data_IF_484035553706
#
_entry.id   IF_484035553706
#
_cell.length_a   1.000
_cell.length_b   1.000
_cell.length_c   1.000
_cell.angle_alpha   90.00
_cell.angle_beta   90.00
_cell.angle_gamma   90.00
#
_symmetry.space_group_name_H-M   'P 1'
#
loop_
_entity.id
_entity.type
_entity.pdbx_description
1 polymer ?
#
# COMPACT_ATOMS: atom_id res chain seq x y z
N UNK A 1 26.48 3.75 22.82
CA UNK A 1 26.28 4.53 24.11
C UNK A 1 26.51 5.95 23.39
N UNK A 2 26.04 6.41 22.17
CA UNK A 2 25.96 6.74 21.24
C UNK A 2 25.23 8.21 21.56
N UNK A 3 25.05 8.65 22.76
CA UNK A 3 23.51 9.96 23.16
C UNK A 3 24.49 11.10 24.24
N UNK A 4 25.49 10.46 24.91
CA UNK A 4 25.85 11.56 26.57
C UNK A 4 26.22 13.21 25.80
N UNK A 5 25.08 13.75 26.32
CA UNK A 5 25.33 15.55 26.14
C UNK A 5 26.84 15.88 26.39
N UNK A 6 27.33 15.75 27.35
CA UNK A 6 28.36 15.59 28.00
C UNK A 6 29.81 15.74 27.30
N UNK A 7 30.54 16.50 27.15
CA UNK A 7 31.37 16.54 26.59
C UNK A 7 32.88 16.72 27.43
N UNK A 8 33.76 16.34 27.05
CA UNK A 8 35.45 16.00 27.84
C UNK A 8 35.72 17.02 27.94
N UNK A 9 36.12 17.36 28.91
CA UNK A 9 37.03 18.85 29.05
C UNK A 9 38.58 18.77 29.95
N UNK A 10 39.32 19.57 30.20
CA UNK A 10 41.10 19.16 30.27
C UNK A 10 41.07 18.31 32.04
N UNK A 11 39.84 18.88 32.69
CA UNK A 11 39.85 18.37 34.12
C UNK A 11 38.43 17.67 34.42
N UNK A 12 37.53 17.69 33.69
CA UNK A 12 36.42 17.55 34.50
C UNK A 12 35.08 17.51 32.60
N UNK A 13 33.81 17.13 33.35
CA UNK A 13 32.86 16.61 31.86
C UNK A 13 31.95 18.05 32.34
N UNK A 14 31.90 18.65 30.63
CA UNK A 14 31.14 19.87 31.11
C UNK A 14 29.50 19.66 30.11
N UNK A 15 28.70 19.68 30.66
CA UNK A 15 27.34 19.92 30.34
C UNK A 15 27.12 21.21 29.47
N UNK A 16 27.11 21.92 28.45
CA UNK A 16 26.65 22.88 27.85
C UNK A 16 24.90 22.65 27.40
N UNK A 17 24.22 23.59 28.14
CA UNK A 17 23.12 23.94 27.64
C UNK A 17 22.91 25.04 28.14
N UNK A 18 21.68 26.05 26.97
CA UNK A 18 20.82 27.16 27.01
C UNK A 18 19.66 26.78 27.72
N UNK A 19 19.04 27.91 28.08
CA UNK A 19 18.08 28.19 28.84
C UNK A 19 16.89 27.26 27.83
N UNK A 20 16.68 27.34 27.09
CA UNK A 20 16.21 27.07 25.17
C UNK A 20 15.83 25.55 25.36
N UNK A 21 17.52 24.90 25.77
CA UNK A 21 17.58 23.53 25.11
C UNK A 21 16.64 23.06 26.69
N UNK A 22 17.38 23.25 27.74
CA UNK A 22 16.85 23.09 29.16
C UNK A 22 15.20 23.06 29.14
N UNK A 23 14.34 23.81 28.80
CA UNK A 23 13.19 23.71 29.09
C UNK A 23 13.09 23.19 27.34
N UNK A 24 13.26 22.78 26.35
CA UNK A 24 12.85 22.03 25.56
C UNK A 24 12.60 20.63 25.76
N UNK A 25 14.16 20.14 26.74
CA UNK A 25 14.25 18.99 27.49
C UNK A 25 13.11 18.80 28.38
N UNK A 26 12.84 19.42 29.11
CA UNK A 26 12.04 19.15 30.61
C UNK A 26 10.41 18.79 29.03
N UNK A 27 10.52 19.76 28.48
CA UNK A 27 9.20 19.24 27.77
C UNK A 27 8.86 18.19 27.36
N UNK A 28 9.88 17.58 26.43
CA UNK A 28 10.22 16.20 26.03
C UNK A 28 10.26 15.15 27.14
N UNK A 29 11.03 15.51 28.26
CA UNK A 29 10.45 14.12 29.08
C UNK A 29 8.96 14.44 30.04
N UNK A 30 8.23 15.52 29.88
CA UNK A 30 6.97 15.53 29.62
C UNK A 30 6.34 14.93 29.08
N UNK A 31 6.25 14.78 27.54
CA UNK A 31 5.62 14.42 26.56
C UNK A 31 6.03 12.80 26.55
N UNK A 32 7.22 12.44 26.86
CA UNK A 32 7.12 11.18 27.49
C UNK A 32 7.14 10.41 28.17
N UNK A 33 5.65 10.39 29.41
CA UNK A 33 5.50 9.73 30.07
C UNK A 33 4.29 9.65 29.78
N UNK A 34 3.60 8.02 30.75
CA UNK A 34 2.56 7.41 30.22
C UNK A 34 1.36 8.22 30.16
N UNK A 35 0.97 9.00 30.97
CA UNK A 35 -0.33 10.26 31.48
C UNK A 35 -0.27 11.34 30.03
N UNK A 36 0.92 11.61 29.62
CA UNK A 36 0.85 12.93 28.14
C UNK A 36 0.33 12.09 27.28
N UNK A 37 1.03 10.66 26.89
CA UNK A 37 0.75 9.57 25.65
C UNK A 37 -0.35 9.05 25.45
N UNK A 38 -0.96 9.01 26.87
CA UNK A 38 -2.70 8.57 26.68
C UNK A 38 -3.49 9.50 26.58
N UNK A 39 -3.45 10.52 27.12
CA UNK A 39 -3.98 11.80 26.50
C UNK A 39 -3.80 12.32 25.36
N UNK A 40 -2.55 12.65 24.55
CA UNK A 40 -2.30 12.92 23.67
C UNK A 40 -2.49 12.42 22.09
N UNK A 41 -2.22 10.71 22.38
CA UNK A 41 -2.96 10.13 21.68
C UNK A 41 -3.83 9.43 20.72
N UNK A 42 -4.82 10.56 20.96
CA UNK A 42 -6.12 10.45 20.13
C UNK A 42 -6.31 11.51 19.58
N UNK A 43 -5.04 13.14 19.55
CA UNK A 43 -4.58 14.29 18.72
C UNK A 43 -3.83 13.44 17.02
N UNK A 44 -2.83 12.69 18.06
CA UNK A 44 -2.31 12.18 17.46
C UNK A 44 -2.48 11.12 16.04
N UNK A 45 -3.82 10.19 16.93
CA UNK A 45 -4.10 9.44 15.87
C UNK A 45 -5.15 10.26 14.62
N UNK A 46 -5.84 11.22 14.54
CA UNK A 46 -6.84 11.84 13.84
C UNK A 46 -5.39 12.63 12.67
N UNK A 47 -4.23 13.53 13.87
CA UNK A 47 -3.26 13.51 12.29
C UNK A 47 -2.71 13.25 11.75
N UNK A 48 -1.76 11.69 12.28
CA UNK A 48 -2.06 10.44 11.61
C UNK A 48 -3.00 10.10 10.20
N UNK A 49 -3.80 9.66 10.95
CA UNK A 49 -5.15 9.67 9.61
C UNK A 49 -5.04 10.18 8.55
N UNK A 50 -5.20 11.82 8.73
CA UNK A 50 -5.39 12.77 7.82
C UNK A 50 -4.24 13.25 6.88
N UNK A 51 -2.77 12.18 7.14
CA UNK A 51 -1.77 12.31 6.31
C UNK A 51 -1.66 11.32 5.96
N UNK A 52 -2.52 9.46 6.48
CA UNK A 52 -2.43 8.88 6.05
C UNK A 52 -3.71 9.24 4.21
N UNK A 53 -4.38 9.43 4.79
CA UNK A 53 -5.22 9.97 3.63
C UNK A 53 -5.01 10.98 2.48
N UNK A 54 -3.91 11.72 2.98
CA UNK A 54 -3.21 12.51 1.86
C UNK A 54 -2.37 11.76 0.81
N UNK A 55 -1.24 11.04 1.69
CA UNK A 55 -0.54 10.38 1.28
C UNK A 55 -0.91 9.19 0.54
N UNK A 56 -1.61 8.34 0.65
CA UNK A 56 -2.50 7.28 -0.06
C UNK A 56 -3.58 7.70 -1.11
N UNK A 57 -3.87 8.53 -0.79
CA UNK A 57 -4.85 8.67 -1.62
C UNK A 57 -5.61 10.17 -2.17
N UNK A 58 -4.09 10.70 -2.08
CA UNK A 58 -4.01 11.97 -2.96
C UNK A 58 -5.51 13.46 -2.77
N UNK A 59 -6.16 13.12 -1.54
CA UNK A 59 -7.34 14.00 -1.09
C UNK A 59 -7.41 14.88 -1.24
N UNK A 60 -6.06 15.56 -0.79
CA UNK A 60 -5.51 17.33 -1.50
C UNK A 60 -5.54 17.98 -2.71
N UNK A 61 -5.28 16.59 -3.79
CA UNK A 61 -5.38 17.23 -4.98
C UNK A 61 -6.48 16.38 -6.31
N UNK A 62 -7.47 16.67 -5.76
CA UNK A 62 -8.77 16.07 -6.18
C UNK A 62 -9.15 16.42 -7.96
N UNK A 63 -8.78 16.04 -8.96
CA UNK A 63 -9.30 16.10 -9.95
C UNK A 63 -10.88 16.22 -10.30
N UNK A 64 -11.78 16.60 -9.56
CA UNK A 64 -13.07 16.77 -9.54
C UNK A 64 -13.70 18.30 -9.72
N UNK A 65 -15.09 18.52 -10.27
CA UNK A 65 -15.62 19.63 -9.73
C UNK A 65 -16.72 20.27 -9.39
N UNK A 66 -16.45 20.64 -8.60
CA UNK A 66 -18.02 21.07 -7.44
C UNK A 66 -18.32 20.52 -6.45
N UNK A 67 -18.55 21.11 -5.05
CA UNK A 67 -18.31 21.07 -3.74
C UNK A 67 -19.14 19.05 -3.45
N UNK A 68 -20.43 19.45 -4.16
CA UNK A 68 -20.95 18.60 -4.00
C UNK A 68 -20.21 16.57 -4.66
N UNK A 69 -18.95 16.58 -5.70
CA UNK A 69 -18.33 15.86 -5.97
C UNK A 69 -17.56 15.77 -5.33
N UNK A 70 -16.70 17.18 -4.66
CA UNK A 70 -15.45 16.76 -3.88
C UNK A 70 -15.21 15.84 -2.44
N UNK A 71 -16.69 16.06 -1.92
CA UNK A 71 -17.40 15.37 -0.74
C UNK A 71 -17.35 14.25 -1.18
N UNK A 72 -18.01 13.50 -1.77
CA UNK A 72 -18.65 11.91 -2.13
C UNK A 72 -17.30 11.59 -2.38
N UNK A 73 -16.07 12.02 -3.12
CA UNK A 73 -14.57 11.46 -3.45
C UNK A 73 -14.18 11.76 -2.14
N UNK A 74 -13.97 12.23 -1.48
CA UNK A 74 -13.33 12.43 -0.12
C UNK A 74 -13.81 11.66 0.86
N UNK A 75 -15.16 11.43 0.70
CA UNK A 75 -15.94 10.40 1.87
C UNK A 75 -15.52 8.91 1.43
N UNK A 76 -15.62 8.68 0.29
CA UNK A 76 -14.78 7.01 -0.46
C UNK A 76 -13.40 6.83 -0.30
N UNK A 77 -12.61 8.17 -0.19
CA UNK A 77 -10.93 8.11 -0.05
C UNK A 77 -10.93 7.64 1.35
N UNK A 78 -12.16 8.58 2.41
CA UNK A 78 -11.61 7.71 3.95
C UNK A 78 -12.03 6.86 4.00
N UNK A 79 -13.08 6.12 3.41
CA UNK A 79 -13.54 4.60 3.72
C UNK A 79 -12.40 3.64 3.23
N UNK A 80 -11.66 4.17 2.10
CA UNK A 80 -10.62 3.53 1.67
C UNK A 80 -9.78 3.30 2.70
N UNK A 81 -9.59 3.87 3.58
CA UNK A 81 -8.42 4.07 4.44
C UNK A 81 -8.86 3.50 6.09
N UNK A 82 -10.11 3.11 5.95
CA UNK A 82 -10.11 2.06 6.69
C UNK A 82 -10.46 0.55 5.99
N UNK A 83 -10.74 0.18 4.74
CA UNK A 83 -10.49 -0.84 4.07
C UNK A 83 -8.93 -1.19 3.99
N UNK A 84 -8.10 -0.53 4.09
CA UNK A 84 -6.44 -0.79 4.13
C UNK A 84 -6.13 -1.28 5.05
N UNK A 85 -6.64 -0.46 6.23
CA UNK A 85 -6.29 -0.63 7.70
C UNK A 85 -6.86 -2.25 7.99
N UNK A 86 -7.63 -2.41 7.55
CA UNK A 86 -8.57 -3.43 8.26
C UNK A 86 -7.88 -4.53 7.31
N UNK A 87 -7.70 -4.41 6.47
CA UNK A 87 -6.67 -5.59 5.22
C UNK A 87 -5.33 -6.21 5.90
N UNK A 88 -4.42 -4.70 6.43
CA UNK A 88 -3.20 -5.03 7.34
C UNK A 88 -3.83 -5.91 8.40
N UNK A 89 -4.81 -5.22 9.22
CA UNK A 89 -5.05 -6.29 10.31
C UNK A 89 -5.12 -7.94 10.09
N UNK A 90 -5.71 -8.32 9.24
CA UNK A 90 -6.29 -9.54 8.55
C UNK A 90 -4.92 -10.17 8.29
N UNK A 91 -4.20 -9.04 7.18
CA UNK A 91 -2.87 -10.08 7.08
C UNK A 91 -1.97 -10.28 8.54
N UNK A 92 -1.71 -9.58 8.99
CA UNK A 92 -1.17 -9.86 10.30
C UNK A 92 -1.77 -11.02 11.41
N UNK A 93 -2.71 -11.27 11.19
CA UNK A 93 -3.65 -12.17 11.87
C UNK A 93 -3.62 -13.69 11.40
N UNK A 94 -3.46 -13.32 10.56
CA UNK A 94 -3.18 -14.56 9.14
C UNK A 94 -1.88 -14.77 8.39
N UNK A 95 -0.36 -14.65 8.93
CA UNK A 95 0.59 -14.91 8.17
C UNK A 95 0.59 -15.87 7.01
N UNK A 96 0.56 -17.49 7.85
CA UNK A 96 0.37 -18.39 6.91
C UNK A 96 -0.65 -18.88 5.42
N UNK A 97 -1.88 -17.88 5.44
CA UNK A 97 -2.86 -17.71 4.03
C UNK A 97 -2.21 -16.59 3.65
N UNK A 98 -1.20 -15.61 3.55
CA UNK A 98 -0.58 -14.31 2.74
C UNK A 98 0.09 -14.89 2.07
N UNK A 99 0.92 -16.25 2.32
CA UNK A 99 1.87 -16.66 1.14
C UNK A 99 0.80 -17.68 0.18
N UNK A 100 0.00 -18.47 0.63
CA UNK A 100 -0.90 -18.78 0.16
C UNK A 100 -1.55 -18.23 -0.92
N UNK A 101 -2.10 -17.06 -0.24
CA UNK A 101 -3.11 -16.55 -1.24
C UNK A 101 -1.88 -15.83 -2.91
N UNK A 102 -0.59 -15.34 -2.29
CA UNK A 102 0.51 -14.79 -3.09
C UNK A 102 0.58 -15.96 -3.79
N UNK A 103 0.93 -17.29 -3.74
CA UNK A 103 1.25 -18.15 -4.39
C UNK A 103 -0.17 -18.59 -5.47
N UNK A 104 -1.46 -18.42 -5.24
CA UNK A 104 -2.54 -18.18 -5.91
C UNK A 104 -3.11 -17.40 -6.58
N UNK A 105 -2.44 -16.33 -6.26
CA UNK A 105 -2.32 -14.42 -7.14
C UNK A 105 -1.32 -15.23 -8.67
N UNK A 106 0.15 -15.79 -7.78
CA UNK A 106 0.59 -15.83 -9.65
C UNK A 106 0.40 -16.87 -10.17
N UNK A 107 -0.50 -17.94 -9.57
CA UNK A 107 -0.98 -18.97 -10.77
C UNK A 107 -1.51 -18.31 -11.38
N UNK A 108 -3.00 -17.58 -10.92
CA UNK A 108 -4.27 -17.23 -11.63
C UNK A 108 -3.88 -16.19 -12.76
N UNK A 109 -2.18 -15.38 -12.22
CA UNK A 109 -1.84 -14.48 -13.30
C UNK A 109 -1.27 -15.10 -13.90
N UNK A 110 -0.36 -16.19 -14.13
CA UNK A 110 0.07 -17.34 -15.25
C UNK A 110 -0.73 -17.84 -15.45
N UNK A 111 -1.80 -18.60 -15.37
CA UNK A 111 -3.16 -19.26 -16.09
C UNK A 111 -3.72 -17.89 -16.87
N UNK A 112 -4.17 -16.98 -16.41
CA UNK A 112 -4.64 -16.02 -17.33
C UNK A 112 -3.88 -15.59 -18.77
N UNK A 113 -2.28 -15.30 -18.72
CA UNK A 113 -1.52 -14.84 -19.50
C UNK A 113 -1.47 -16.04 -20.46
N UNK A 114 -1.76 -17.59 -19.89
CA UNK A 114 -1.43 -18.80 -20.92
C UNK A 114 -2.65 -18.64 -21.70
N UNK A 115 -3.42 -18.75 -21.04
CA UNK A 115 -5.07 -18.48 -21.66
C UNK A 115 -4.90 -17.99 -22.93
N UNK A 116 -4.53 -16.35 -22.74
CA UNK A 116 -4.59 -15.02 -23.27
C UNK A 116 -3.45 -15.61 -24.62
N UNK A 117 -2.63 -15.88 -24.38
CA UNK A 117 -1.86 -16.40 -25.62
C UNK A 117 -2.18 -17.56 -26.79
N UNK A 118 -2.78 -18.49 -25.81
CA UNK A 118 -3.17 -19.73 -26.43
C UNK A 118 -4.18 -18.93 -27.40
N UNK A 119 -5.17 -18.29 -27.10
CA UNK A 119 -6.18 -17.75 -27.70
C UNK A 119 -6.22 -16.79 -28.61
N UNK A 120 -4.82 -15.98 -28.49
CA UNK A 120 -4.33 -15.23 -29.78
C UNK A 120 -3.86 -16.41 -30.75
N UNK A 121 -3.65 -17.08 -30.42
CA UNK A 121 -2.48 -18.40 -31.50
C UNK A 121 -3.77 -18.99 -31.90
N UNK A 122 -4.72 -19.57 -31.35
CA UNK A 122 -5.71 -20.45 -31.71
C UNK A 122 -6.94 -19.72 -32.81
N UNK A 123 -6.83 -18.33 -32.20
CA UNK A 123 -7.94 -17.44 -32.78
C UNK A 123 -7.60 -17.40 -34.38
N UNK A 124 -6.43 -16.50 -34.96
CA UNK A 124 -6.89 -17.11 -36.57
C UNK A 124 -6.68 -18.28 -37.14
N UNK A 125 -6.05 -19.23 -36.45
CA UNK A 125 -6.74 -20.99 -37.31
C UNK A 125 -8.24 -21.24 -36.80
N UNK A 126 -8.80 -20.95 -36.20
CA UNK A 126 -9.99 -21.12 -36.13
C UNK A 126 -10.88 -20.00 -37.10
N UNK A 127 -10.37 -19.05 -37.45
CA UNK A 127 -11.31 -18.03 -38.08
C UNK A 127 -10.60 -18.72 -39.71
N UNK A 128 -9.63 -19.11 -39.56
CA UNK A 128 -9.46 -20.00 -40.77
C UNK A 128 -9.95 -21.26 -41.55
N UNK A 129 -10.26 -22.10 -40.36
CA UNK A 129 -10.85 -23.14 -40.82
C UNK A 129 -12.23 -23.04 -41.03
N UNK A 130 -13.12 -22.11 -40.14
CA UNK A 130 -14.43 -21.75 -40.07
C UNK A 130 -14.55 -20.82 -41.49
N UNK A 131 -13.76 -19.77 -42.25
CA UNK A 131 -13.99 -19.64 -43.54
C UNK A 131 -13.63 -20.48 -44.88
N UNK A 132 -12.66 -21.63 -44.64
CA UNK A 132 -12.59 -22.92 -45.49
C UNK A 132 -12.54 -24.43 -45.10
N UNK A 133 -13.91 -24.25 -45.36
CA UNK A 133 -14.79 -25.93 -44.73
C UNK A 133 -14.38 -26.76 -45.58
N UNK A 134 -13.69 -26.85 -46.78
CA UNK A 134 -13.69 -27.75 -47.59
C UNK A 134 -12.68 -28.42 -47.73
N UNK A 135 -11.36 -28.04 -47.00
CA UNK A 135 -10.25 -28.44 -47.35
C UNK A 135 -10.12 -29.76 -46.42
N UNK A 136 -10.56 -29.83 -45.51
CA UNK A 136 -10.55 -31.36 -45.29
C UNK A 136 -10.61 -32.44 -45.88
N UNK A 137 -11.78 -32.69 -47.05
CA UNK A 137 -11.81 -33.59 -47.54
C UNK A 137 -10.21 -33.75 -48.82
N UNK A 138 -9.96 -33.03 -48.98
CA UNK A 138 -8.79 -32.48 -50.44
C UNK A 138 -7.35 -32.78 -49.30
N UNK A 139 -7.52 -32.87 -48.22
CA UNK A 139 -6.04 -33.92 -47.34
C UNK A 139 -5.71 -34.99 -47.20
N UNK A 140 -7.60 -35.49 -47.46
CA UNK A 140 -7.27 -36.95 -47.08
C UNK A 140 -7.62 -37.87 -48.29
N UNK A 141 -7.83 -37.01 -49.53
CA UNK A 141 -7.81 -38.20 -50.86
C UNK A 141 -6.22 -38.02 -51.51
N UNK A 142 -5.15 -37.47 -50.67
CA UNK A 142 -3.81 -37.32 -51.15
C UNK A 142 -2.70 -38.31 -50.65
N UNK A 143 -3.70 -39.17 -49.64
CA UNK A 143 -2.45 -40.06 -48.39
C UNK A 143 -3.66 -41.30 -48.90
N UNK A 144 -3.71 -41.82 -49.82
CA UNK A 144 -4.55 -42.84 -49.90
C UNK A 144 -3.59 -43.31 -51.32
#
# INVERSE_FOLDING_TARGET
IDGCPVRPGKRYYYLHYDERAMRVAKRRATEQTSEFKDRYRWRAGVEATMSELDRRTGVKRLRVRGFKAVRFSATLKAVGINLFRAAAVRRAANPDNADHNKAKSALNHAIFFVKEHFERIISPLKNYFALNPNNIDQMLRINI
#
